data_IF_030385911767
#
_entry.id   IF_030385911767
#
_cell.length_a   1.000
_cell.length_b   1.000
_cell.length_c   1.000
_cell.angle_alpha   90.00
_cell.angle_beta   90.00
_cell.angle_gamma   90.00
#
_symmetry.space_group_name_H-M   'P 1'
#
loop_
_entity.id
_entity.type
_entity.pdbx_description
1 polymer ?
#
# COMPACT_ATOMS: atom_id res chain seq x y z
N UNK A 1 -49.15 6.51 -9.07
CA UNK A 1 -48.29 5.64 -8.84
C UNK A 1 -47.23 5.96 -8.30
N UNK A 2 -46.69 6.30 -7.33
CA UNK A 2 -45.52 6.99 -6.88
C UNK A 2 -44.98 5.59 -6.80
N UNK A 3 -43.42 5.41 -7.95
CA UNK A 3 -42.96 4.09 -8.42
C UNK A 3 -41.74 4.12 -6.69
N UNK A 4 -41.88 3.35 -6.06
CA UNK A 4 -40.96 2.98 -4.79
C UNK A 4 -40.00 2.78 -5.28
N UNK A 5 -38.78 3.54 -5.90
CA UNK A 5 -37.44 3.76 -5.76
C UNK A 5 -36.35 2.73 -5.40
N UNK A 6 -36.52 1.33 -5.53
CA UNK A 6 -35.52 0.82 -4.49
C UNK A 6 -34.41 1.26 -3.90
N UNK A 7 -33.90 1.58 -2.62
CA UNK A 7 -32.62 1.71 -2.35
C UNK A 7 -31.74 1.41 -2.73
N UNK A 8 -30.32 2.13 -4.08
CA UNK A 8 -29.69 2.24 -4.17
C UNK A 8 -28.87 0.81 -3.64
N UNK A 9 -28.70 -0.33 -3.74
CA UNK A 9 -27.92 -1.39 -3.04
C UNK A 9 -26.31 -0.89 -3.05
N UNK A 10 -26.28 -1.12 -1.38
CA UNK A 10 -25.29 -0.43 -1.07
C UNK A 10 -23.65 -0.77 -1.35
N UNK A 11 -22.84 0.30 -2.19
CA UNK A 11 -21.73 -0.06 -2.09
C UNK A 11 -21.01 -1.23 -1.75
N UNK A 12 -20.20 -2.31 -2.59
CA UNK A 12 -19.86 -3.56 -1.87
C UNK A 12 -18.44 -3.11 -1.63
N UNK A 13 -17.64 -2.49 -0.89
CA UNK A 13 -16.69 -2.02 -0.23
C UNK A 13 -15.32 -3.43 -0.45
N UNK A 14 -15.76 -4.45 -0.28
CA UNK A 14 -15.07 -5.70 -0.76
C UNK A 14 -14.67 -5.46 -1.51
N UNK A 15 -15.19 -5.25 -2.80
CA UNK A 15 -14.43 -5.53 -3.85
C UNK A 15 -14.58 -3.85 -4.73
N UNK A 16 -14.42 -2.84 -4.25
CA UNK A 16 -14.02 -1.29 -3.97
C UNK A 16 -12.72 -1.26 -3.90
N UNK A 17 -12.00 -1.68 -2.59
CA UNK A 17 -11.19 -1.74 -1.79
C UNK A 17 -10.06 -2.37 -2.22
N UNK A 18 -9.86 -2.19 -3.52
CA UNK A 18 -8.90 -3.46 -3.94
C UNK A 18 -7.43 -2.74 -4.48
N UNK A 19 -6.56 -3.36 -3.43
CA UNK A 19 -5.27 -2.83 -4.23
C UNK A 19 -4.84 -3.30 -5.50
N UNK A 20 -4.30 -2.40 -6.61
CA UNK A 20 -3.81 -3.24 -8.04
C UNK A 20 -2.82 -4.40 -7.44
N UNK A 21 -3.04 -5.56 -8.29
CA UNK A 21 -1.42 -6.43 -8.60
C UNK A 21 -0.59 -6.20 -9.11
N UNK A 22 0.59 -6.27 -8.54
CA UNK A 22 2.22 -6.23 -9.19
C UNK A 22 2.09 -6.45 -10.47
N UNK A 23 2.14 -5.26 -11.45
CA UNK A 23 2.50 -5.70 -12.62
C UNK A 23 3.35 -6.82 -13.15
N UNK A 24 3.33 -7.58 -13.96
CA UNK A 24 4.62 -8.79 -14.37
C UNK A 24 5.90 -7.90 -14.47
N UNK A 25 5.84 -6.44 -15.12
CA UNK A 25 6.89 -6.05 -15.56
C UNK A 25 8.17 -5.82 -14.69
N UNK A 26 7.40 -5.39 -12.98
CA UNK A 26 8.21 -5.74 -12.25
C UNK A 26 8.96 -6.94 -11.86
N UNK A 27 8.38 -7.68 -11.36
CA UNK A 27 9.04 -9.61 -11.86
C UNK A 27 9.90 -9.69 -13.18
N UNK A 28 9.87 -9.48 -14.23
CA UNK A 28 10.56 -9.25 -15.35
C UNK A 28 12.18 -8.12 -15.05
N UNK A 29 12.31 -7.20 -14.70
CA UNK A 29 12.95 -6.29 -14.22
C UNK A 29 13.70 -6.93 -13.33
N UNK A 30 13.15 -7.25 -12.12
CA UNK A 30 14.23 -8.35 -11.04
C UNK A 30 14.66 -9.64 -11.62
N UNK A 31 14.06 -9.82 -12.57
CA UNK A 31 15.01 -11.37 -13.46
C UNK A 31 16.12 -10.60 -14.14
N UNK A 32 16.15 -9.59 -14.62
CA UNK A 32 17.05 -9.28 -15.12
C UNK A 32 18.26 -8.14 -14.22
N UNK A 33 18.32 -7.69 -13.62
CA UNK A 33 18.74 -7.34 -12.14
C UNK A 33 19.67 -8.91 -11.55
N UNK A 34 18.85 -9.92 -11.49
CA UNK A 34 19.60 -11.20 -10.73
C UNK A 34 20.25 -11.38 -12.28
N UNK A 35 20.52 -11.28 -13.35
CA UNK A 35 21.29 -11.65 -14.48
C UNK A 35 22.08 -10.88 -14.48
N UNK A 36 22.27 -9.70 -14.39
CA UNK A 36 23.53 -8.53 -13.95
C UNK A 36 24.16 -8.65 -12.94
N UNK A 37 23.70 -8.84 -11.74
CA UNK A 37 23.87 -9.00 -10.35
C UNK A 37 25.41 -10.10 -10.88
N UNK A 38 24.80 -11.44 -11.28
CA UNK A 38 25.26 -13.04 -11.51
C UNK A 38 26.47 -12.57 -12.42
N UNK A 39 26.47 -12.00 -13.81
CA UNK A 39 27.62 -11.71 -14.74
C UNK A 39 28.51 -10.81 -14.29
N UNK A 40 28.10 -10.00 -13.25
CA UNK A 40 28.76 -9.12 -12.47
C UNK A 40 30.28 -9.72 -11.64
N UNK A 41 28.94 -10.82 -10.87
CA UNK A 41 30.09 -11.65 -9.66
C UNK A 41 30.91 -12.63 -10.18
N UNK A 42 30.54 -13.14 -11.49
CA UNK A 42 31.34 -13.75 -12.01
C UNK A 42 32.65 -13.53 -13.12
N UNK A 43 32.45 -11.98 -13.39
CA UNK A 43 33.00 -11.08 -14.04
C UNK A 43 34.38 -11.06 -12.79
N UNK A 44 33.76 -10.46 -11.78
CA UNK A 44 34.24 -10.32 -10.70
C UNK A 44 35.86 -11.14 -9.96
N UNK A 45 34.92 -12.32 -9.70
CA UNK A 45 35.80 -13.74 -9.53
C UNK A 45 36.93 -13.79 -10.52
N UNK A 46 36.33 -13.85 -11.65
CA UNK A 46 37.09 -13.88 -12.80
C UNK A 46 38.92 -12.87 -12.48
N UNK A 47 38.50 -11.90 -12.66
CA UNK A 47 39.59 -10.85 -12.44
C UNK A 47 40.21 -10.92 -10.82
N UNK A 48 39.69 -11.59 -9.67
CA UNK A 48 40.02 -11.51 -8.58
C UNK A 48 41.23 -13.29 -8.83
N UNK A 49 40.56 -14.07 -9.50
CA UNK A 49 41.32 -15.05 -9.85
C UNK A 49 42.31 -14.64 -11.03
N UNK A 50 42.55 -14.06 -11.62
CA UNK A 50 43.73 -13.45 -12.40
C UNK A 50 44.63 -12.54 -11.86
N UNK A 51 44.29 -11.61 -10.61
CA UNK A 51 45.29 -10.89 -9.73
C UNK A 51 46.00 -12.26 -8.85
N UNK A 52 45.10 -12.97 -8.39
CA UNK A 52 46.02 -14.41 -7.88
C UNK A 52 46.61 -14.85 -8.80
N UNK A 53 46.24 -15.92 -9.57
CA UNK A 53 47.33 -16.29 -10.94
C UNK A 53 48.69 -15.31 -10.62
N UNK A 54 48.80 -13.96 -11.41
CA UNK A 54 49.89 -12.79 -11.36
C UNK A 54 50.44 -13.33 -9.96
N UNK A 55 49.92 -12.70 -9.17
CA UNK A 55 51.02 -12.93 -7.22
C UNK A 55 51.33 -13.95 -7.07
N UNK A 56 50.75 -15.11 -7.54
CA UNK A 56 51.61 -16.63 -7.33
C UNK A 56 52.41 -17.29 -8.38
N UNK A 57 53.04 -16.59 -9.02
CA UNK A 57 54.23 -17.24 -10.33
C UNK A 57 55.46 -17.63 -9.68
N UNK A 58 55.40 -19.09 -10.07
CA UNK A 58 57.09 -19.80 -9.72
C UNK A 58 58.22 -18.91 -10.16
N UNK A 59 58.86 -18.56 -9.31
CA UNK A 59 60.44 -18.04 -9.87
C UNK A 59 61.02 -18.81 -10.68
N UNK A 60 61.74 -18.60 -11.74
CA UNK A 60 62.44 -18.89 -12.54
C UNK A 60 61.37 -20.03 -13.48
N UNK A 61 60.40 -19.87 -13.69
CA UNK A 61 59.19 -20.41 -14.69
C UNK A 61 58.71 -19.57 -16.20
N UNK A 62 58.13 -19.06 -16.91
CA UNK A 62 57.67 -18.47 -17.80
C UNK A 62 56.38 -17.89 -17.43
N UNK A 63 55.98 -16.45 -17.19
CA UNK A 63 54.65 -16.12 -16.51
C UNK A 63 53.24 -16.33 -17.34
N UNK A 64 52.44 -17.35 -16.39
CA UNK A 64 51.04 -17.70 -17.17
C UNK A 64 49.81 -16.86 -17.36
N UNK A 65 50.34 -15.59 -17.12
CA UNK A 65 49.26 -14.57 -17.14
C UNK A 65 50.37 -13.18 -16.51
N UNK A 66 50.03 -12.33 -17.65
CA UNK A 66 50.73 -10.70 -17.61
C UNK A 66 50.13 -9.78 -16.86
N UNK A 67 50.21 -8.82 -16.38
CA UNK A 67 49.71 -7.89 -15.63
C UNK A 67 48.38 -7.28 -16.43
N UNK A 68 48.98 -6.65 -17.97
CA UNK A 68 48.16 -6.65 -19.09
C UNK A 68 47.11 -7.08 -18.94
N UNK A 69 46.65 -8.78 -19.15
CA UNK A 69 45.77 -9.38 -18.97
C UNK A 69 45.20 -9.27 -17.95
N UNK A 70 45.66 -8.97 -16.75
CA UNK A 70 44.54 -8.80 -15.43
C UNK A 70 43.74 -7.62 -16.06
N UNK A 71 44.22 -6.08 -16.43
CA UNK A 71 44.43 -5.10 -16.50
C UNK A 71 43.05 -5.16 -17.76
N UNK A 72 42.95 -6.03 -18.87
CA UNK A 72 42.33 -6.11 -19.67
C UNK A 72 41.18 -6.77 -19.21
N UNK A 73 40.65 -7.75 -18.03
CA UNK A 73 39.79 -8.61 -17.49
C UNK A 73 38.79 -7.22 -16.83
N UNK A 74 40.26 -6.20 -15.99
CA UNK A 74 39.41 -5.49 -15.00
C UNK A 74 38.83 -4.61 -16.06
N UNK A 75 39.19 -4.23 -17.27
CA UNK A 75 38.52 -3.31 -18.03
C UNK A 75 37.13 -3.30 -18.51
N UNK A 76 37.12 -4.88 -18.99
CA UNK A 76 35.54 -5.85 -19.05
C UNK A 76 34.74 -5.61 -17.52
N UNK A 77 34.89 -5.27 -16.37
CA UNK A 77 34.08 -4.98 -15.76
C UNK A 77 33.41 -3.81 -15.54
N UNK A 78 33.56 -2.96 -16.10
CA UNK A 78 33.01 -1.70 -16.04
C UNK A 78 31.63 -1.84 -16.96
N UNK A 79 31.54 -2.39 -18.04
CA UNK A 79 30.33 -2.33 -18.70
C UNK A 79 29.17 -3.26 -18.13
N UNK A 80 29.85 -4.32 -17.14
CA UNK A 80 29.04 -5.11 -16.47
C UNK A 80 28.28 -4.37 -14.98
N UNK A 81 28.86 -3.49 -14.52
CA UNK A 81 28.65 -2.52 -13.39
C UNK A 81 27.53 -1.70 -13.87
N UNK A 82 27.92 -1.31 -14.94
CA UNK A 82 26.98 -0.35 -15.35
C UNK A 82 25.49 -1.08 -16.18
N UNK A 83 25.78 -1.90 -16.73
CA UNK A 83 24.15 -2.97 -16.70
C UNK A 83 24.14 -3.88 -15.52
N UNK A 84 24.22 -3.50 -14.69
CA UNK A 84 23.74 -3.94 -12.73
C UNK A 84 23.18 -2.83 -13.00
N UNK A 85 23.41 -1.36 -12.82
CA UNK A 85 23.02 -0.07 -12.45
C UNK A 85 21.96 0.18 -13.22
N UNK A 86 22.10 0.36 -14.45
CA UNK A 86 20.80 -0.18 -15.45
C UNK A 86 19.58 -0.64 -15.53
N UNK A 87 19.77 -2.37 -14.94
CA UNK A 87 18.64 -3.07 -14.98
C UNK A 87 18.06 -2.66 -13.31
N UNK A 88 18.99 -2.28 -12.42
CA UNK A 88 18.19 -1.76 -11.06
C UNK A 88 17.62 -0.48 -11.20
N UNK A 89 17.83 0.52 -11.84
CA UNK A 89 17.27 1.66 -12.44
C UNK A 89 16.17 1.42 -12.83
N UNK A 90 15.84 0.72 -13.55
CA UNK A 90 14.59 0.32 -14.59
C UNK A 90 13.70 -0.42 -13.40
N UNK A 91 14.24 -1.38 -12.66
CA UNK A 91 13.60 -2.17 -11.66
C UNK A 91 12.77 -1.07 -10.85
N UNK A 92 13.15 -0.23 -10.25
CA UNK A 92 12.77 1.26 -9.09
C UNK A 92 12.23 1.66 -10.14
N UNK A 93 12.78 2.28 -11.53
CA UNK A 93 11.26 3.18 -11.93
C UNK A 93 9.79 2.05 -12.02
N UNK A 94 9.81 0.89 -12.37
CA UNK A 94 8.55 0.26 -12.38
C UNK A 94 7.93 0.21 -11.15
N UNK A 95 8.63 0.18 -10.12
CA UNK A 95 7.78 0.23 -8.81
C UNK A 95 7.32 1.57 -8.33
N UNK A 96 8.18 2.52 -9.07
CA UNK A 96 7.60 3.92 -8.20
C UNK A 96 6.60 4.25 -8.98
N UNK A 97 6.20 3.75 -10.69
CA UNK A 97 5.25 3.86 -11.92
C UNK A 97 4.04 3.33 -10.68
N UNK A 98 4.38 1.73 -10.35
CA UNK A 98 3.33 0.92 -9.52
C UNK A 98 2.85 1.68 -8.23
N UNK A 99 3.91 2.29 -7.31
CA UNK A 99 3.40 3.10 -6.48
C UNK A 99 2.54 3.94 -6.57
N UNK A 100 2.89 4.91 -7.61
CA UNK A 100 2.19 6.44 -8.00
C UNK A 100 0.86 5.70 -8.51
N UNK A 101 0.66 4.86 -9.27
CA UNK A 101 -0.74 3.96 -9.86
C UNK A 101 -1.73 3.67 -8.61
N UNK A 102 -0.98 3.59 -7.11
CA UNK A 102 -1.96 2.61 -6.39
C UNK A 102 -3.14 4.03 -5.41
N UNK A 103 -2.22 5.34 -5.08
CA UNK A 103 -2.76 6.08 -4.95
C UNK A 103 -4.13 7.01 -5.82
N UNK A 104 -4.09 7.34 -6.78
CA UNK A 104 -5.06 7.78 -7.46
C UNK A 104 -5.82 6.36 -7.64
N UNK A 105 -6.01 5.54 -7.93
CA UNK A 105 -6.45 4.04 -7.71
C UNK A 105 -7.55 4.14 -6.59
N UNK A 106 -7.22 4.35 -5.21
CA UNK A 106 -8.18 4.47 -3.99
C UNK A 106 -8.37 5.54 -4.11
N UNK A 107 -7.94 6.78 -4.34
CA UNK A 107 -9.00 8.09 -4.23
C UNK A 107 -10.54 7.83 -4.00
N UNK A 108 -10.99 7.85 -5.24
CA UNK A 108 -12.64 7.61 -5.63
C UNK A 108 -12.96 6.51 -4.77
N UNK A 109 -12.77 4.97 -4.63
CA UNK A 109 -13.57 4.48 -3.46
C UNK A 109 -12.92 4.65 -1.87
N UNK A 110 -12.13 4.98 -1.61
CA UNK A 110 -12.08 5.49 -0.37
C UNK A 110 -12.94 7.19 0.20
N UNK A 111 -12.79 8.16 -0.93
CA UNK A 111 -14.19 8.93 -0.87
C UNK A 111 -15.30 8.71 -0.98
N UNK A 112 -15.49 7.63 -1.37
CA UNK A 112 -17.02 6.42 -1.75
C UNK A 112 -17.09 6.01 -0.32
N UNK A 113 -16.22 5.24 0.60
CA UNK A 113 -16.67 4.76 2.01
C UNK A 113 -16.75 6.12 2.24
N UNK A 114 -15.91 7.17 2.59
CA UNK A 114 -16.12 8.45 3.84
C UNK A 114 -17.46 8.52 3.67
N UNK A 115 -17.93 8.90 2.73
CA UNK A 115 -19.45 9.46 2.20
C UNK A 115 -20.34 8.26 2.78
N UNK A 116 -20.04 7.55 2.41
CA UNK A 116 -21.37 6.05 3.07
C UNK A 116 -21.29 5.87 4.46
N UNK A 117 -19.89 6.56 5.16
CA UNK A 117 -19.68 6.21 6.38
C UNK A 117 -20.49 7.46 7.41
N UNK A 118 -20.33 8.59 6.69
CA UNK A 118 -21.00 10.36 7.13
C UNK A 118 -22.91 9.87 6.89
N UNK A 119 -23.10 9.33 5.55
CA UNK A 119 -24.67 9.08 6.17
C UNK A 119 -24.84 7.80 6.76
N UNK A 120 -24.29 7.14 7.20
CA UNK A 120 -24.63 5.94 7.96
C UNK A 120 -24.55 6.69 9.38
N UNK A 121 -23.48 7.68 10.20
CA UNK A 121 -24.05 8.31 10.76
C UNK A 121 -24.84 9.55 11.27
N UNK A 122 -25.30 9.97 9.98
CA UNK A 122 -26.86 10.71 9.43
C UNK A 122 -27.82 9.75 10.43
N UNK A 123 -27.82 8.57 9.76
CA UNK A 123 -29.24 7.54 9.77
C UNK A 123 -29.34 7.61 11.03
N UNK A 124 -27.81 6.82 11.73
CA UNK A 124 -28.33 6.73 13.31
C UNK A 124 -28.44 7.89 14.37
N UNK A 125 -27.46 8.93 13.63
CA UNK A 125 -28.12 10.40 14.94
C UNK A 125 -29.84 10.47 14.65
N UNK A 126 -30.35 10.59 13.49
CA UNK A 126 -31.86 10.74 13.18
C UNK A 126 -32.96 9.38 14.12
N UNK A 127 -32.45 8.17 13.99
CA UNK A 127 -32.98 7.45 14.66
C UNK A 127 -32.46 7.24 16.35
N UNK A 128 -31.67 7.65 16.22
CA UNK A 128 -31.10 7.64 18.43
C UNK A 128 -31.97 8.97 18.98
N UNK A 129 -32.79 10.05 17.57
CA UNK A 129 -32.98 11.09 17.73
C UNK A 129 -34.60 10.68 18.33
N UNK A 130 -34.92 10.45 17.28
CA UNK A 130 -36.28 9.53 18.01
C UNK A 130 -36.80 9.03 19.52
N UNK A 131 -35.52 7.81 19.24
CA UNK A 131 -35.58 7.37 21.04
C UNK A 131 -35.27 8.20 22.10
N UNK A 132 -34.86 9.48 21.80
CA UNK A 132 -34.16 10.37 22.60
C UNK A 132 -35.45 10.93 23.21
N UNK A 133 -36.39 11.68 21.82
CA UNK A 133 -37.75 12.51 21.86
C UNK A 133 -38.87 11.47 22.87
N UNK A 134 -39.12 10.45 22.14
CA UNK A 134 -39.78 9.37 22.77
C UNK A 134 -39.61 9.38 24.31
N UNK A 135 -38.62 9.31 24.94
CA UNK A 135 -37.94 8.99 26.13
C UNK A 135 -38.39 10.80 27.09
N UNK A 136 -37.73 11.77 26.61
CA UNK A 136 -38.38 12.95 27.12
C UNK A 136 -40.28 12.84 26.98
N UNK A 137 -40.83 12.56 26.07
CA UNK A 137 -41.89 12.55 26.32
C UNK A 137 -42.71 11.60 27.02
N UNK A 138 -42.01 10.84 27.19
CA UNK A 138 -42.57 9.36 28.27
C UNK A 138 -42.42 10.29 29.93
N UNK A 139 -41.62 10.68 29.81
CA UNK A 139 -40.66 11.53 31.60
C UNK A 139 -42.34 12.81 31.97
N UNK A 140 -42.22 13.32 30.73
CA UNK A 140 -43.00 14.54 30.63
C UNK A 140 -44.32 13.69 31.03
N UNK A 141 -45.02 12.30 30.50
CA UNK A 141 -46.18 11.77 30.88
C UNK A 141 -46.21 11.37 32.20
N UNK A 142 -44.89 10.92 33.14
CA UNK A 142 -44.79 10.15 34.16
C UNK A 142 -44.90 9.01 34.22
N UNK A 143 -43.96 8.44 32.92
CA UNK A 143 -44.27 6.93 32.31
C UNK A 143 -42.92 6.32 32.73
N UNK A 144 -42.54 5.59 33.62
CA UNK A 144 -41.15 5.19 33.40
C UNK A 144 -40.60 3.87 32.36
N UNK A 145 -39.90 3.98 31.47
CA UNK A 145 -39.94 3.52 30.68
C UNK A 145 -39.13 2.37 30.27
N UNK A 146 -37.70 2.45 31.69
CA UNK A 146 -36.82 1.36 32.21
C UNK A 146 -37.75 0.08 32.28
N UNK A 147 -38.94 0.16 32.72
CA UNK A 147 -39.84 -0.94 33.00
C UNK A 147 -40.30 -1.89 31.66
N UNK A 148 -39.95 -0.96 30.83
CA UNK A 148 -40.37 -1.75 28.89
C UNK A 148 -38.68 -1.83 28.60
N UNK A 149 -38.20 -0.84 27.98
CA UNK A 149 -36.69 -0.94 27.48
C UNK A 149 -36.13 0.14 28.19
N UNK A 150 -34.38 -0.31 28.21
CA UNK A 150 -33.46 1.28 28.24
C UNK A 150 -33.29 1.65 27.47
N UNK A 151 -33.58 1.30 26.48
CA UNK A 151 -32.99 1.82 24.86
C UNK A 151 -33.04 3.34 24.40
N UNK A 152 -34.49 3.90 24.66
CA UNK A 152 -34.61 5.46 24.71
C UNK A 152 -34.09 6.05 25.88
N UNK A 153 -33.41 5.57 26.81
CA UNK A 153 -32.25 5.97 27.88
C UNK A 153 -30.85 6.05 27.51
N UNK A 154 -30.46 5.11 26.12
CA UNK A 154 -28.98 5.47 25.94
C UNK A 154 -28.87 5.73 24.53
N UNK A 155 -30.09 6.25 23.91
CA UNK A 155 -30.18 7.12 22.76
C UNK A 155 -29.61 8.49 22.54
N UNK A 156 -29.84 9.39 24.12
CA UNK A 156 -29.37 10.27 23.51
C UNK A 156 -27.32 10.49 23.98
N UNK A 157 -26.89 9.83 25.44
CA UNK A 157 -25.35 9.58 25.43
C UNK A 157 -24.75 9.23 24.33
N UNK A 158 -25.74 8.22 23.13
CA UNK A 158 -25.56 8.09 22.03
C UNK A 158 -25.12 8.70 20.97
N UNK A 159 -25.72 9.57 20.80
CA UNK A 159 -25.70 10.75 19.84
C UNK A 159 -24.45 11.18 20.08
N UNK A 160 -23.90 11.43 21.33
CA UNK A 160 -22.53 12.50 21.98
C UNK A 160 -21.70 11.42 21.42
N UNK A 161 -21.55 10.14 21.57
CA UNK A 161 -20.32 9.33 20.99
C UNK A 161 -19.93 9.52 20.02
N UNK A 162 -21.42 9.54 18.77
CA UNK A 162 -21.61 9.48 17.75
C UNK A 162 -20.84 10.45 16.94
N UNK A 163 -21.07 11.69 17.70
CA UNK A 163 -20.60 13.03 17.43
C UNK A 163 -19.04 13.50 17.74
N UNK A 164 -18.46 12.26 18.92
CA UNK A 164 -17.02 12.05 18.75
C UNK A 164 -16.35 11.28 17.87
N UNK A 165 -16.74 10.48 17.31
CA UNK A 165 -16.79 9.42 15.91
C UNK A 165 -16.53 10.57 14.72
N UNK A 166 -17.51 11.06 13.91
CA UNK A 166 -17.82 12.22 13.50
C UNK A 166 -16.35 13.03 13.36
N UNK A 167 -16.10 13.44 14.70
CA UNK A 167 -14.67 14.66 14.59
C UNK A 167 -13.15 13.66 14.36
N UNK A 168 -13.51 12.27 14.62
CA UNK A 168 -12.30 11.45 14.57
C UNK A 168 -11.86 11.56 12.97
N UNK A 169 -12.88 11.08 12.21
CA UNK A 169 -12.97 10.94 10.74
C UNK A 169 -12.54 12.46 10.16
N UNK A 170 -13.39 13.21 10.42
CA UNK A 170 -12.79 15.08 9.83
C UNK A 170 -11.59 15.05 10.46
N UNK A 171 -10.66 14.17 11.09
CA UNK A 171 -9.42 14.68 11.70
C UNK A 171 -8.69 13.88 10.52
N UNK A 172 -9.07 12.27 10.03
CA UNK A 172 -8.06 11.66 9.04
C UNK A 172 -8.44 12.26 8.06
N UNK A 173 -8.87 12.98 7.39
CA UNK A 173 -9.38 13.85 6.23
C UNK A 173 -8.01 15.00 6.01
N UNK A 174 -7.31 15.41 6.64
CA UNK A 174 -6.20 16.46 7.12
C UNK A 174 -5.00 15.80 6.29
N UNK A 175 -4.52 14.76 6.18
CA UNK A 175 -3.71 14.20 5.09
C UNK A 175 -3.36 13.86 3.96
#
# INVERSE_FOLDING_TARGET
MLARLKPASQPDFDKLLVIPEKPASIAEAEAVLRKAVAAREEGQARHIEAGRKLANQPLGQPPTISQRDVDEIGALLQPLFDAEKQAKARRDEEVQKFEASIGPALVEPIGKLRTAIDEAIDNLEALLGHGAAFRARAGAAGFDLAKVSRLPGICAPTIERLGLVRAALKHADRA
#
